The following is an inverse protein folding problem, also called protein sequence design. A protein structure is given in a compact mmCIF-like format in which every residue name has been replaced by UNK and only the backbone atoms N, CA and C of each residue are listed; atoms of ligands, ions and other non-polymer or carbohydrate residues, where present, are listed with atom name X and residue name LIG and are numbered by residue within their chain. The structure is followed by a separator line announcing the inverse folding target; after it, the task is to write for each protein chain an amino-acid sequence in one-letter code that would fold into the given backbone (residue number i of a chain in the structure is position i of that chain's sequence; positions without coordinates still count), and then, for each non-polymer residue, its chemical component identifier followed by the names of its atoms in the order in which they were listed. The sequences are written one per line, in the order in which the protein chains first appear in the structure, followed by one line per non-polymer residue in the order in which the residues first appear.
data_IF_216861369095
#
_entry.id   IF_216861369095
#
_cell.length_a   1.000
_cell.length_b   1.000
_cell.length_c   1.000
_cell.angle_alpha   90.00
_cell.angle_beta   90.00
_cell.angle_gamma   90.00
#
_symmetry.space_group_name_H-M   'P 1'
#
loop_
_entity.id
_entity.type
_entity.pdbx_description
1 polymer ?
#
# COMPACT_ATOMS: atom_id res chain seq x y z
N UNK A 1 62.19 -72.70 2.36
CA UNK A 1 63.67 -72.80 1.71
C UNK A 1 63.97 -71.58 1.38
N UNK A 2 64.76 -71.47 1.34
CA UNK A 2 65.94 -70.20 0.74
C UNK A 2 65.70 -68.99 -0.01
N UNK A 3 65.55 -67.87 1.02
CA UNK A 3 67.11 -67.20 1.21
C UNK A 3 67.53 -66.75 -0.41
N UNK A 4 67.54 -65.21 -0.70
CA UNK A 4 68.59 -64.48 -1.05
C UNK A 4 68.59 -62.73 -0.88
N UNK A 5 69.70 -62.46 0.20
CA UNK A 5 69.75 -60.70 -0.16
C UNK A 5 70.31 -60.90 -1.21
N UNK A 6 70.27 -59.52 -1.43
CA UNK A 6 71.60 -58.27 -2.06
C UNK A 6 70.93 -57.34 -1.99
N UNK A 7 71.89 -56.18 -1.20
CA UNK A 7 72.28 -54.76 -1.01
C UNK A 7 73.47 -54.76 -1.75
N UNK A 8 74.14 -53.17 -1.97
CA UNK A 8 73.59 -52.04 -2.12
C UNK A 8 74.22 -51.74 -3.47
N UNK A 9 73.48 -50.47 -4.03
CA UNK A 9 74.61 -49.33 -4.85
C UNK A 9 73.64 -47.96 -4.49
N UNK A 10 74.93 -46.88 -3.77
CA UNK A 10 74.31 -45.68 -4.18
C UNK A 10 74.63 -44.83 -5.04
N UNK A 11 74.01 -43.92 -5.66
CA UNK A 11 74.52 -42.64 -6.26
C UNK A 11 73.30 -42.04 -7.03
N UNK A 12 73.80 -40.38 -6.89
CA UNK A 12 73.34 -39.41 -7.41
C UNK A 12 72.15 -38.93 -7.06
N UNK A 13 71.75 -37.93 -6.90
CA UNK A 13 70.69 -36.89 -6.51
C UNK A 13 70.81 -36.48 -7.65
N UNK A 14 70.02 -35.74 -8.78
CA UNK A 14 69.50 -34.09 -9.13
C UNK A 14 68.47 -34.14 -8.69
N UNK A 15 68.37 -32.16 -7.73
CA UNK A 15 67.39 -31.77 -7.50
C UNK A 15 66.72 -31.54 -8.76
N UNK A 16 65.60 -32.33 -9.10
CA UNK A 16 64.69 -31.48 -9.90
C UNK A 16 63.58 -30.54 -9.24
N UNK A 17 63.88 -29.43 -9.06
CA UNK A 17 62.77 -28.21 -8.35
C UNK A 17 61.14 -29.05 -9.11
N UNK A 18 60.43 -29.27 -8.17
CA UNK A 18 58.93 -28.90 -8.61
C UNK A 18 58.38 -27.91 -8.57
N UNK A 19 58.24 -27.71 -9.67
CA UNK A 19 57.30 -26.33 -9.98
C UNK A 19 56.03 -27.15 -9.59
N UNK A 20 55.38 -26.46 -8.76
CA UNK A 20 54.00 -26.38 -8.79
C UNK A 20 53.58 -25.70 -9.35
N UNK A 21 52.98 -26.25 -10.76
CA UNK A 21 52.40 -24.83 -11.27
C UNK A 21 50.56 -25.01 -10.22
N UNK A 22 50.63 -23.98 -9.38
CA UNK A 22 49.29 -23.70 -8.98
C UNK A 22 48.28 -22.98 -10.34
N UNK A 23 47.81 -23.81 -10.82
CA UNK A 23 46.71 -23.45 -12.05
C UNK A 23 45.55 -23.21 -11.16
N UNK A 24 45.81 -21.88 -10.92
CA UNK A 24 44.44 -20.99 -10.44
C UNK A 24 43.49 -21.14 -11.31
N UNK A 25 42.32 -21.45 -11.58
CA UNK A 25 41.59 -21.17 -12.18
C UNK A 25 41.01 -20.01 -12.33
N UNK A 26 41.31 -19.06 -13.08
CA UNK A 26 40.85 -17.72 -12.88
C UNK A 26 39.36 -17.83 -13.73
N UNK A 27 38.22 -18.29 -13.42
CA UNK A 27 37.53 -18.29 -13.59
C UNK A 27 36.83 -16.88 -14.01
N UNK A 28 37.01 -16.48 -15.27
CA UNK A 28 36.51 -15.23 -16.00
C UNK A 28 34.81 -15.32 -16.01
N UNK A 29 34.35 -15.19 -14.93
CA UNK A 29 33.26 -15.17 -14.48
C UNK A 29 32.78 -13.35 -15.03
N UNK A 30 31.75 -13.90 -16.03
CA UNK A 30 31.39 -12.11 -16.87
C UNK A 30 30.64 -11.17 -15.95
N UNK A 31 30.45 -11.65 -14.48
CA UNK A 31 29.92 -10.68 -13.51
C UNK A 31 30.73 -10.40 -12.60
N UNK A 32 31.96 -10.20 -12.63
CA UNK A 32 33.01 -9.65 -11.96
C UNK A 32 34.08 -10.20 -10.67
N UNK A 33 33.50 -11.60 -10.53
CA UNK A 33 34.12 -12.30 -9.57
C UNK A 33 34.03 -11.72 -8.41
N UNK A 34 34.62 -12.35 -7.18
CA UNK A 34 34.35 -11.95 -5.29
C UNK A 34 34.90 -10.87 -5.00
N UNK A 35 35.50 -9.86 -6.07
CA UNK A 35 35.64 -8.33 -5.55
C UNK A 35 34.24 -7.98 -6.03
N UNK A 36 33.40 -8.49 -7.08
CA UNK A 36 32.16 -7.73 -7.02
C UNK A 36 31.38 -8.19 -6.56
N UNK A 37 31.27 -9.58 -5.71
CA UNK A 37 30.27 -9.91 -4.93
C UNK A 37 30.46 -8.97 -3.59
N UNK A 38 31.69 -8.89 -2.89
CA UNK A 38 32.20 -8.37 -2.30
C UNK A 38 31.51 -6.72 -2.16
N UNK A 39 31.71 -6.20 -3.26
CA UNK A 39 31.24 -4.91 -3.75
C UNK A 39 30.02 -4.60 -3.52
N UNK A 40 29.51 -5.60 -4.01
CA UNK A 40 27.52 -5.93 -4.13
C UNK A 40 26.83 -5.86 -2.52
N UNK A 41 27.91 -6.82 -1.81
CA UNK A 41 27.38 -6.92 -0.24
C UNK A 41 27.93 -6.27 0.54
N UNK A 42 28.74 -4.98 0.20
CA UNK A 42 29.25 -3.92 0.74
C UNK A 42 28.05 -3.06 0.71
N UNK A 43 27.97 -2.81 -0.88
CA UNK A 43 26.90 -1.58 -1.10
C UNK A 43 25.60 -2.18 -0.31
N UNK A 44 25.19 -3.08 -0.68
CA UNK A 44 23.92 -3.73 0.16
C UNK A 44 23.94 -3.48 1.91
N UNK A 45 24.80 -3.81 2.23
CA UNK A 45 25.29 -3.50 3.88
C UNK A 45 24.44 -1.64 3.85
N UNK A 46 25.35 -0.94 2.93
CA UNK A 46 25.69 0.47 3.56
C UNK A 46 24.20 1.14 2.70
N UNK A 47 23.30 0.41 2.16
CA UNK A 47 21.50 0.52 1.97
C UNK A 47 21.69 1.26 0.87
N UNK A 48 22.35 0.73 -0.56
CA UNK A 48 22.50 1.07 -1.87
C UNK A 48 21.46 0.07 -2.26
N UNK A 49 20.80 0.74 -3.53
CA UNK A 49 20.14 -0.57 -4.36
C UNK A 49 21.36 -1.52 -4.84
N UNK A 50 20.62 -2.91 -4.94
CA UNK A 50 21.28 -3.92 -5.67
C UNK A 50 20.80 -4.11 -7.18
N UNK A 51 20.12 -3.02 -7.57
CA UNK A 51 19.95 -3.16 -9.16
C UNK A 51 20.75 -2.05 -9.75
N UNK A 52 20.78 -2.16 -11.28
CA UNK A 52 21.55 -1.72 -12.17
C UNK A 52 21.00 -1.14 -13.43
N UNK A 53 19.32 -0.91 -12.82
CA UNK A 53 18.87 -0.24 -13.99
C UNK A 53 19.29 0.91 -14.34
N UNK A 54 19.08 1.64 -15.25
CA UNK A 54 18.47 3.16 -15.01
C UNK A 54 18.31 3.70 -13.94
N UNK A 55 18.60 5.00 -13.01
CA UNK A 55 17.81 5.87 -12.06
C UNK A 55 16.41 6.44 -12.60
N UNK A 56 15.19 5.78 -12.63
CA UNK A 56 13.78 6.51 -13.15
C UNK A 56 13.40 7.24 -11.95
N UNK A 57 12.73 8.20 -13.05
CA UNK A 57 11.75 9.10 -11.87
C UNK A 57 10.31 8.59 -12.09
N UNK A 58 9.89 8.60 -10.99
CA UNK A 58 8.40 7.85 -10.89
C UNK A 58 8.02 9.06 -9.81
N UNK A 59 6.76 9.52 -10.16
CA UNK A 59 5.55 10.46 -9.25
C UNK A 59 4.60 9.54 -8.83
N UNK A 60 3.85 9.49 -7.48
CA UNK A 60 3.15 9.06 -7.17
C UNK A 60 2.05 10.96 -6.34
N UNK A 61 0.98 10.90 -7.25
CA UNK A 61 0.04 12.05 -6.98
C UNK A 61 -1.25 11.43 -6.20
N UNK A 62 -1.38 12.24 -5.28
CA UNK A 62 -2.66 11.31 -4.19
C UNK A 62 -3.85 12.42 -4.03
N UNK A 63 -4.92 12.01 -3.99
CA UNK A 63 -6.14 13.02 -2.97
C UNK A 63 -5.50 13.15 -1.65
N UNK A 64 -5.09 12.85 -0.75
CA UNK A 64 -4.87 13.25 0.63
C UNK A 64 -4.53 14.59 0.99
N UNK A 65 -5.28 14.36 1.86
CA UNK A 65 -4.79 15.69 2.72
C UNK A 65 -3.92 15.65 3.58
N UNK A 66 -3.31 17.15 3.75
CA UNK A 66 -1.99 17.34 4.79
C UNK A 66 -2.31 16.09 6.01
N UNK A 67 -0.99 15.28 6.49
CA UNK A 67 -1.19 14.91 7.36
C UNK A 67 -2.09 13.39 8.08
N UNK A 68 -2.32 12.86 6.69
CA UNK A 68 -3.22 11.53 7.04
C UNK A 68 -2.44 10.17 6.93
N UNK A 69 -2.51 9.92 8.21
CA UNK A 69 -1.63 8.78 8.51
C UNK A 69 -1.67 7.63 7.48
N UNK A 70 -2.86 7.32 6.82
CA UNK A 70 -2.99 6.67 5.83
C UNK A 70 -1.83 6.71 4.48
N UNK A 71 -2.25 7.77 4.45
CA UNK A 71 -1.21 8.11 3.32
C UNK A 71 0.09 7.81 3.48
N UNK A 72 0.73 8.23 4.89
CA UNK A 72 2.06 8.07 5.31
C UNK A 72 2.27 6.74 5.05
N UNK A 73 1.54 5.92 5.23
CA UNK A 73 1.60 4.51 5.18
C UNK A 73 1.65 4.02 3.65
N UNK A 74 0.60 4.68 2.53
CA UNK A 74 1.09 4.45 1.17
C UNK A 74 2.45 4.89 0.78
N UNK A 75 2.76 5.81 1.00
CA UNK A 75 3.86 6.89 0.54
C UNK A 75 5.41 6.14 1.70
N UNK A 76 5.17 5.45 2.43
CA UNK A 76 6.61 4.76 3.06
C UNK A 76 6.77 3.35 2.37
N UNK A 77 5.74 2.57 1.51
CA UNK A 77 5.97 1.44 0.91
C UNK A 77 6.19 1.94 -0.27
N UNK A 78 5.65 3.10 -0.80
CA UNK A 78 6.20 3.81 -1.90
C UNK A 78 7.82 4.00 -2.13
N UNK A 79 8.67 4.62 -1.06
CA UNK A 79 9.58 5.40 -0.48
C UNK A 79 10.47 3.44 -0.15
N UNK A 80 10.16 2.60 0.18
CA UNK A 80 10.95 1.62 0.53
C UNK A 80 11.14 0.96 -0.69
N UNK A 81 10.23 0.64 -1.89
CA UNK A 81 10.32 -0.32 -3.16
C UNK A 81 11.25 1.05 -3.54
N UNK A 82 10.99 2.33 -3.90
CA UNK A 82 11.99 3.12 -4.56
C UNK A 82 13.30 3.11 -4.37
N UNK A 83 13.88 3.07 -2.94
CA UNK A 83 15.20 2.66 -2.68
C UNK A 83 15.71 1.20 -3.14
N UNK A 84 14.87 0.20 -2.55
CA UNK A 84 14.99 -1.19 -3.60
C UNK A 84 15.98 -0.63 -5.08
N UNK A 85 14.79 -0.52 -5.60
CA UNK A 85 14.65 -0.63 -7.29
C UNK A 85 15.43 0.79 -7.85
N UNK A 86 15.96 1.51 -7.14
CA UNK A 86 17.04 2.63 -7.69
C UNK A 86 16.38 3.74 -8.41
N UNK A 87 14.78 3.91 -8.04
CA UNK A 87 13.93 5.11 -8.25
C UNK A 87 14.45 6.30 -8.01
N UNK A 88 14.37 7.39 -8.54
CA UNK A 88 14.22 9.20 -7.90
C UNK A 88 12.42 8.72 -7.65
N UNK A 89 11.97 8.73 -6.18
CA UNK A 89 10.49 9.32 -6.31
C UNK A 89 10.12 10.38 -5.67
N UNK A 90 9.06 10.53 -5.99
CA UNK A 90 8.32 11.98 -5.97
C UNK A 90 7.10 11.75 -5.58
N UNK A 91 6.74 12.48 -4.37
CA UNK A 91 5.51 12.10 -4.14
C UNK A 91 4.49 13.74 -3.60
N UNK A 92 3.71 13.91 -4.37
CA UNK A 92 2.48 14.96 -4.10
C UNK A 92 1.02 14.80 -3.85
N UNK A 93 0.61 15.87 -3.03
CA UNK A 93 -0.92 15.42 -2.79
C UNK A 93 -1.66 16.53 -2.39
N UNK A 94 -2.80 16.73 -2.65
CA UNK A 94 -3.66 17.93 -2.17
C UNK A 94 -5.19 17.50 -2.62
N UNK A 95 -5.92 17.82 -1.32
CA UNK A 95 -7.53 17.41 -1.33
C UNK A 95 -8.28 17.78 -2.21
N UNK A 96 -8.08 19.27 -2.82
CA UNK A 96 -8.79 19.27 -3.96
C UNK A 96 -8.26 18.91 -5.38
N UNK A 97 -9.34 18.68 -6.08
CA UNK A 97 -9.42 17.69 -7.62
C UNK A 97 -8.54 18.71 -8.61
N UNK A 98 -8.82 20.04 -8.41
CA UNK A 98 -8.08 21.10 -9.40
C UNK A 98 -6.67 20.63 -9.05
N UNK A 99 -5.85 20.77 -7.93
CA UNK A 99 -4.55 20.88 -7.80
C UNK A 99 -4.30 19.62 -8.03
N UNK A 100 -5.08 18.75 -7.68
CA UNK A 100 -4.50 17.13 -7.93
C UNK A 100 -4.12 16.89 -9.42
N UNK A 101 -5.25 17.63 -10.15
CA UNK A 101 -5.30 17.40 -11.48
C UNK A 101 -3.42 18.23 -12.24
N UNK A 102 -3.46 19.36 -11.70
CA UNK A 102 -2.44 20.19 -11.57
C UNK A 102 -0.67 19.43 -11.20
N UNK A 103 -1.05 19.03 -10.11
CA UNK A 103 0.17 18.07 -9.92
C UNK A 103 0.40 16.93 -10.55
N UNK A 104 -0.55 16.50 -11.29
CA UNK A 104 -0.44 15.22 -12.37
C UNK A 104 0.32 15.68 -13.44
N UNK A 105 -0.46 17.07 -13.89
CA UNK A 105 0.39 17.33 -14.88
C UNK A 105 2.12 18.13 -14.70
N UNK A 106 2.00 18.75 -13.38
CA UNK A 106 3.38 18.96 -13.25
C UNK A 106 4.57 17.76 -13.39
N UNK A 107 4.02 16.76 -12.98
CA UNK A 107 4.45 15.22 -13.22
C UNK A 107 5.41 14.98 -14.62
N UNK A 108 4.06 14.99 -15.56
CA UNK A 108 3.97 15.02 -17.28
C UNK A 108 5.14 16.07 -17.67
N UNK A 109 5.11 16.96 -17.36
CA UNK A 109 6.04 18.46 -18.02
C UNK A 109 7.91 17.92 -17.18
N UNK A 110 7.96 16.96 -15.86
CA UNK A 110 9.06 16.63 -15.52
C UNK A 110 9.29 15.26 -16.03
N UNK A 111 8.65 14.90 -16.88
CA UNK A 111 9.32 13.94 -17.84
C UNK A 111 9.37 12.66 -17.00
N UNK A 112 8.49 12.26 -15.95
CA UNK A 112 8.34 11.10 -15.03
C UNK A 112 8.13 10.19 -15.85
N UNK A 113 9.18 8.91 -15.68
CA UNK A 113 9.57 7.34 -16.06
C UNK A 113 7.90 6.85 -16.04
N UNK A 114 7.10 6.84 -14.68
CA UNK A 114 5.79 6.24 -14.34
C UNK A 114 5.42 7.07 -13.48
N UNK A 115 4.41 7.45 -13.59
CA UNK A 115 3.35 7.95 -12.54
C UNK A 115 2.46 6.86 -12.20
N UNK A 116 1.76 6.83 -10.25
CA UNK A 116 0.97 6.13 -9.69
C UNK A 116 0.14 7.56 -9.48
N UNK A 117 -1.22 7.25 -9.55
CA UNK A 117 -2.25 8.14 -9.40
C UNK A 117 -3.90 7.90 -8.67
N UNK A 118 -4.21 8.49 -7.32
CA UNK A 118 -5.58 7.98 -7.17
C UNK A 118 -6.53 8.60 -7.87
N UNK A 119 -7.58 8.16 -8.05
CA UNK A 119 -9.10 8.70 -9.09
C UNK A 119 -10.49 8.62 -7.93
N UNK A 120 -9.90 9.09 -6.71
CA UNK A 120 -11.76 9.46 -5.74
C UNK A 120 -12.47 10.78 -6.83
N UNK A 121 -11.73 11.23 -7.43
CA UNK A 121 -12.88 11.98 -8.55
C UNK A 121 -12.75 11.71 -10.12
N UNK A 122 -12.32 10.44 -10.26
CA UNK A 122 -12.36 9.96 -11.94
C UNK A 122 -12.23 10.74 -12.64
N UNK A 123 -13.65 11.18 -13.30
CA UNK A 123 -13.79 11.81 -14.36
C UNK A 123 -12.93 13.07 -14.47
N UNK A 124 -12.86 13.94 -13.66
CA UNK A 124 -11.83 15.00 -13.59
C UNK A 124 -10.66 14.80 -14.41
N UNK A 125 -10.38 13.48 -13.98
CA UNK A 125 -8.46 13.12 -14.11
C UNK A 125 -8.44 12.44 -15.62
N UNK A 126 -9.65 12.55 -16.65
CA UNK A 126 -9.72 11.70 -17.64
C UNK A 126 -8.63 12.60 -18.90
N UNK A 127 -8.85 13.72 -18.79
CA UNK A 127 -8.11 15.03 -19.58
C UNK A 127 -6.90 14.74 -19.43
N UNK A 128 -6.14 15.04 -17.81
CA UNK A 128 -4.95 15.02 -17.91
C UNK A 128 -4.16 13.68 -17.87
N UNK A 129 -4.67 12.48 -17.86
CA UNK A 129 -4.32 11.09 -17.92
C UNK A 129 -4.09 10.55 -19.46
N UNK A 130 -4.90 11.50 -19.74
CA UNK A 130 -4.58 10.86 -21.90
C UNK A 130 -3.84 12.26 -22.26
N UNK A 131 -3.20 13.11 -21.22
CA UNK A 131 -1.82 13.74 -21.45
C UNK A 131 -0.86 13.29 -21.38
N UNK A 132 -0.69 12.15 -20.30
CA UNK A 132 -0.04 11.07 -19.77
C UNK A 132 0.41 10.36 -20.32
N UNK A 133 -0.86 9.40 -20.85
CA UNK A 133 -0.92 8.03 -21.88
C UNK A 133 -0.24 8.64 -23.29
N UNK A 134 -0.48 10.31 -24.13
CA UNK A 134 -0.08 10.85 -25.16
C UNK A 134 1.50 10.96 -24.96
N UNK A 135 2.03 11.06 -24.15
CA UNK A 135 3.29 11.28 -23.35
C UNK A 135 4.26 9.77 -23.63
N UNK A 136 3.41 8.62 -23.37
CA UNK A 136 4.33 7.65 -22.84
C UNK A 136 4.35 6.91 -21.66
N UNK A 137 3.97 8.09 -20.86
CA UNK A 137 4.13 7.61 -19.19
C UNK A 137 3.26 6.39 -18.99
N UNK A 138 3.79 5.38 -18.12
CA UNK A 138 3.24 4.27 -17.67
C UNK A 138 2.28 5.11 -16.68
N UNK A 139 0.92 4.45 -16.34
CA UNK A 139 0.15 4.70 -14.94
C UNK A 139 -0.06 3.45 -14.61
N UNK A 140 0.05 3.50 -13.19
CA UNK A 140 -0.43 2.86 -12.57
C UNK A 140 -1.64 3.30 -11.26
N UNK A 141 -2.73 3.09 -11.43
CA UNK A 141 -4.13 3.88 -10.59
C UNK A 141 -4.29 2.97 -9.00
N UNK A 142 -4.58 3.65 -7.89
CA UNK A 142 -4.27 3.12 -6.70
C UNK A 142 -5.53 3.45 -5.66
N UNK A 143 -6.11 2.71 -4.82
CA UNK A 143 -6.84 2.95 -3.85
C UNK A 143 -8.25 3.63 -4.54
N UNK A 144 -8.28 4.27 -4.77
CA UNK A 144 -10.04 5.05 -5.56
C UNK A 144 -9.96 5.17 -7.20
N UNK A 145 -11.03 4.44 -7.44
CA UNK A 145 -11.22 4.80 -8.59
C UNK A 145 -10.75 3.46 -9.82
N UNK A 146 -11.25 2.64 -9.32
CA UNK A 146 -10.72 1.02 -9.90
C UNK A 146 -11.53 1.06 -11.30
N UNK A 147 -12.98 1.94 -11.19
CA UNK A 147 -13.41 1.30 -12.35
C UNK A 147 -12.69 2.22 -13.40
N UNK A 148 -12.12 3.73 -13.06
CA UNK A 148 -11.81 3.91 -14.06
C UNK A 148 -10.51 4.01 -15.04
N UNK A 149 -9.74 3.15 -13.84
CA UNK A 149 -8.44 2.84 -14.46
C UNK A 149 -8.03 2.32 -15.64
N UNK A 150 -9.16 1.33 -16.38
CA UNK A 150 -8.44 0.72 -17.51
C UNK A 150 -9.32 2.04 -18.28
N UNK A 151 -9.91 2.27 -18.33
CA UNK A 151 -10.72 3.79 -19.47
C UNK A 151 -10.13 4.77 -19.75
N UNK A 152 -9.37 4.76 -18.36
CA UNK A 152 -7.83 5.75 -18.78
C UNK A 152 -6.62 5.15 -19.10
N UNK A 153 -6.45 3.86 -19.49
CA UNK A 153 -5.61 3.79 -20.01
C UNK A 153 -4.25 2.85 -19.13
N UNK A 154 -4.26 2.96 -18.04
CA UNK A 154 -3.70 2.85 -16.84
C UNK A 154 -3.09 1.10 -16.87
N UNK A 155 -1.84 1.05 -16.26
CA UNK A 155 -1.41 -0.23 -16.85
C UNK A 155 -2.51 -1.29 -15.66
N UNK A 156 -2.94 -1.17 -14.62
CA UNK A 156 -3.32 -1.96 -13.30
C UNK A 156 -3.96 -1.22 -12.56
N UNK A 157 -4.94 -1.88 -11.67
CA UNK A 157 -5.01 -0.81 -10.57
C UNK A 157 -4.81 -1.77 -9.24
N UNK A 158 -4.24 -0.99 -8.03
CA UNK A 158 -3.67 -1.45 -6.67
C UNK A 158 -4.13 -1.01 -5.65
N UNK A 159 -5.68 -2.06 -4.98
CA UNK A 159 -6.48 -1.48 -4.43
C UNK A 159 -7.31 -2.60 -3.53
N UNK A 160 -8.15 -2.07 -3.49
CA UNK A 160 -9.76 -2.91 -2.98
C UNK A 160 -10.67 -3.05 -3.44
N UNK A 161 -11.66 -3.34 -4.17
CA UNK A 161 -12.23 -3.27 -5.12
C UNK A 161 -13.56 -2.77 -3.69
N UNK A 162 -14.01 -1.36 -3.74
CA UNK A 162 -14.78 -0.93 -2.76
C UNK A 162 -15.80 -1.31 -2.80
N UNK A 163 -16.64 -1.83 -3.83
CA UNK A 163 -18.42 -2.11 -3.17
C UNK A 163 -17.92 -3.79 -2.76
N UNK A 164 -16.85 -4.75 -3.36
CA UNK A 164 -16.75 -6.01 -2.57
C UNK A 164 -16.63 -5.74 -1.10
N UNK A 165 -15.49 -4.51 -0.58
CA UNK A 165 -15.10 -4.08 0.54
C UNK A 165 -16.66 -3.60 1.22
N UNK A 166 -17.20 -2.48 0.96
CA UNK A 166 -18.85 -2.51 1.58
C UNK A 166 -19.58 -3.46 1.76
N UNK A 167 -19.45 -4.44 0.79
CA UNK A 167 -20.21 -5.44 0.91
C UNK A 167 -19.58 -6.72 2.03
N UNK A 168 -18.85 -6.12 2.29
CA UNK A 168 -17.90 -7.08 3.39
C UNK A 168 -18.00 -7.30 4.63
N UNK A 169 -17.85 -5.14 4.91
CA UNK A 169 -18.36 -4.47 6.26
C UNK A 169 -19.52 -4.56 6.73
N UNK A 170 -21.13 -4.72 5.69
CA UNK A 170 -22.32 -5.33 5.44
C UNK A 170 -22.13 -6.45 6.44
N UNK A 171 -21.90 -7.47 5.47
CA UNK A 171 -21.72 -8.98 5.92
C UNK A 171 -21.53 -9.40 7.31
N UNK A 172 -20.29 -8.57 8.00
CA UNK A 172 -19.79 -8.30 8.97
C UNK A 172 -21.06 -7.59 10.31
N UNK A 173 -21.41 -6.78 9.85
CA UNK A 173 -22.25 -5.51 10.47
C UNK A 173 -23.60 -6.86 10.72
N UNK A 174 -24.18 -7.32 9.50
CA UNK A 174 -25.63 -8.15 9.75
C UNK A 174 -24.95 -9.44 10.75
N UNK A 175 -23.77 -9.76 10.63
CA UNK A 175 -23.32 -11.40 11.20
C UNK A 175 -23.72 -10.31 13.03
N UNK A 176 -23.28 -9.87 13.51
CA UNK A 176 -23.14 -8.89 14.72
C UNK A 176 -24.67 -8.40 15.27
N UNK A 177 -25.57 -8.48 14.01
CA UNK A 177 -26.55 -8.19 14.67
C UNK A 177 -27.15 -7.01 14.87
N UNK A 178 -26.27 -6.01 14.19
CA UNK A 178 -26.58 -4.36 13.40
C UNK A 178 -27.69 -4.59 13.06
N UNK A 179 -28.59 -3.16 13.48
CA UNK A 179 -29.98 -3.56 12.68
C UNK A 179 -30.48 -1.85 11.99
N UNK A 180 -29.41 -0.99 12.71
CA UNK A 180 -29.71 0.61 12.10
C UNK A 180 -28.15 1.18 11.87
N UNK A 181 -27.80 1.17 10.69
CA UNK A 181 -26.18 1.72 10.46
C UNK A 181 -26.35 3.41 10.13
N UNK A 182 -25.44 3.89 10.59
CA UNK A 182 -24.99 5.23 10.39
C UNK A 182 -23.70 4.93 9.20
N UNK A 183 -23.38 5.16 8.13
CA UNK A 183 -22.33 5.05 7.12
C UNK A 183 -21.71 6.41 7.46
N UNK A 184 -20.95 6.92 7.32
CA UNK A 184 -20.11 8.36 7.37
C UNK A 184 -19.06 8.63 6.36
N UNK A 185 -19.66 9.22 5.13
CA UNK A 185 -19.26 9.44 4.07
C UNK A 185 -18.44 11.33 4.44
N UNK A 186 -16.46 11.31 4.93
CA UNK A 186 -16.03 12.36 4.97
C UNK A 186 -15.25 13.15 3.93
N UNK A 187 -15.27 12.36 2.90
CA UNK A 187 -14.94 13.26 1.57
C UNK A 187 -16.11 12.62 0.72
N UNK A 188 -16.92 14.13 0.17
CA UNK A 188 -18.25 14.17 -0.53
C UNK A 188 -17.99 13.95 -2.15
N UNK A 189 -18.11 12.84 -2.70
CA UNK A 189 -17.58 12.76 -4.23
C UNK A 189 -16.87 12.14 -4.56
N UNK A 190 -16.23 11.10 -3.31
CA UNK A 190 -14.92 10.53 -3.98
C UNK A 190 -15.78 8.89 -3.74
N UNK A 191 -15.49 8.89 -4.89
CA UNK A 191 -16.52 7.14 -5.69
C UNK A 191 -16.24 5.67 -4.75
N UNK A 192 -14.55 5.78 -4.17
CA UNK A 192 -14.62 4.48 -3.47
C UNK A 192 -15.29 4.73 -2.11
N UNK A 193 -15.51 5.76 -1.39
CA UNK A 193 -16.45 5.80 0.05
C UNK A 193 -17.94 5.83 -0.20
N UNK A 194 -18.25 6.14 -1.21
CA UNK A 194 -19.74 5.66 -1.73
C UNK A 194 -19.98 4.37 -2.00
N UNK A 195 -18.71 3.87 -2.36
CA UNK A 195 -18.80 2.29 -3.09
C UNK A 195 -18.95 1.94 -1.63
N UNK A 196 -18.26 2.01 -0.59
CA UNK A 196 -18.00 1.24 0.56
C UNK A 196 -19.56 1.59 1.13
N UNK A 197 -20.16 2.58 1.22
CA UNK A 197 -21.61 2.55 1.81
C UNK A 197 -22.45 2.12 1.16
N UNK A 198 -22.51 2.32 -0.36
CA UNK A 198 -23.60 1.15 -0.62
C UNK A 198 -23.56 -0.17 -0.93
N UNK A 199 -22.06 -0.50 -0.88
CA UNK A 199 -22.04 -1.96 -0.21
C UNK A 199 -22.11 -2.72 0.84
N UNK A 200 -22.09 -1.82 1.58
CA UNK A 200 -22.78 -2.13 3.09
C UNK A 200 -23.76 -2.36 3.36
N UNK A 201 -24.46 -1.04 3.09
CA UNK A 201 -25.71 -1.28 2.64
C UNK A 201 -26.66 -2.58 2.13
N UNK A 202 -26.18 -2.68 1.05
CA UNK A 202 -27.01 -3.86 0.22
C UNK A 202 -26.41 -5.30 1.39
N UNK A 203 -25.52 -5.19 2.20
CA UNK A 203 -25.63 -6.80 3.07
C UNK A 203 -26.17 -6.41 4.26
N UNK A 204 -26.34 -5.24 5.35
CA UNK A 204 -26.62 -4.85 6.56
C UNK A 204 -27.68 -5.42 6.73
N UNK A 205 -28.77 -5.60 5.83
CA UNK A 205 -30.28 -6.07 6.03
C UNK A 205 -31.18 -5.27 6.99
N UNK A 206 -30.36 -4.11 7.13
CA UNK A 206 -31.91 -3.37 8.21
C UNK A 206 -31.87 -2.14 7.55
N UNK A 207 -32.34 -0.92 8.90
CA UNK A 207 -31.93 0.46 8.40
C UNK A 207 -30.61 1.25 8.05
N UNK A 208 -30.52 1.72 6.63
CA UNK A 208 -29.24 2.05 6.44
C UNK A 208 -28.96 3.88 6.41
N UNK A 209 -28.40 4.36 6.97
CA UNK A 209 -28.37 5.30 6.53
C UNK A 209 -27.03 6.45 6.18
N UNK A 210 -26.80 7.42 5.12
CA UNK A 210 -25.63 7.79 4.93
C UNK A 210 -25.51 9.68 5.55
N UNK A 211 -24.32 9.57 6.39
CA UNK A 211 -24.06 11.01 6.77
C UNK A 211 -22.91 11.54 6.00
N UNK A 212 -23.02 12.65 5.27
CA UNK A 212 -22.07 13.54 4.79
C UNK A 212 -21.46 14.58 5.83
N UNK A 213 -20.15 14.35 5.46
CA UNK A 213 -19.55 15.51 7.15
C UNK A 213 -18.01 15.79 6.49
N UNK A 214 -17.57 17.09 7.25
CA UNK A 214 -16.21 17.65 5.97
C UNK A 214 -15.02 17.40 6.92
N UNK A 215 -14.52 16.22 6.14
CA UNK A 215 -13.43 15.29 6.59
C UNK A 215 -11.94 16.22 7.11
N UNK A 216 -11.92 17.08 6.65
CA UNK A 216 -10.88 18.36 7.10
C UNK A 216 -11.10 19.16 8.42
N UNK A 217 -12.42 19.09 9.18
CA UNK A 217 -13.02 19.69 9.73
C UNK A 217 -13.29 19.05 11.25
N UNK A 218 -12.67 18.11 11.79
CA UNK A 218 -13.28 16.74 12.73
C UNK A 218 -13.85 17.40 14.21
N UNK A 219 -13.59 18.57 14.34
CA UNK A 219 -14.59 18.95 15.23
C UNK A 219 -15.95 18.92 14.74
N UNK A 220 -16.21 19.52 13.55
CA UNK A 220 -17.39 19.39 13.02
C UNK A 220 -17.61 18.39 12.41
N UNK A 221 -17.36 17.76 12.16
CA UNK A 221 -17.65 16.01 12.03
C UNK A 221 -17.97 15.18 12.80
N UNK A 222 -17.58 15.37 14.05
CA UNK A 222 -17.78 14.91 15.67
C UNK A 222 -19.18 15.70 15.92
N UNK A 223 -19.56 17.03 15.84
CA UNK A 223 -21.25 17.83 16.37
C UNK A 223 -21.95 17.25 15.16
N UNK A 224 -21.60 16.89 14.40
CA UNK A 224 -22.67 16.42 13.24
C UNK A 224 -22.78 15.28 13.54
N UNK A 225 -21.76 14.07 13.76
CA UNK A 225 -22.49 12.59 13.73
C UNK A 225 -23.20 12.39 15.70
N UNK A 226 -22.50 13.27 16.35
CA UNK A 226 -23.79 13.31 17.25
C UNK A 226 -24.81 13.85 18.04
N UNK A 227 -25.20 14.85 16.65
CA UNK A 227 -26.89 15.34 16.57
C UNK A 227 -27.50 14.46 15.92
N UNK A 228 -26.19 13.49 14.82
CA UNK A 228 -27.76 12.66 14.43
C UNK A 228 -28.03 11.59 15.36
N UNK A 229 -26.84 11.41 16.24
CA UNK A 229 -27.26 10.33 17.18
C UNK A 229 -28.60 10.60 17.86
N UNK A 230 -28.31 12.05 18.37
CA UNK A 230 -29.27 12.28 19.69
C UNK A 230 -30.63 12.37 18.53
N UNK A 231 -30.93 13.21 17.46
CA UNK A 231 -31.97 12.75 16.47
C UNK A 231 -33.06 11.49 16.17
N UNK A 232 -31.90 10.73 16.15
CA UNK A 232 -31.98 9.13 15.67
C UNK A 232 -31.71 8.23 17.10
N UNK A 233 -32.27 8.09 18.12
CA UNK A 233 -32.15 6.71 18.88
C UNK A 233 -32.13 5.31 18.53
N UNK A 234 -32.49 4.89 17.23
CA UNK A 234 -32.59 4.17 16.57
C UNK A 234 -31.46 3.30 16.16
N UNK A 235 -30.42 4.48 15.78
CA UNK A 235 -29.00 4.22 15.24
C UNK A 235 -28.23 3.50 16.51
N UNK A 236 -27.67 1.70 16.19
CA UNK A 236 -27.21 1.14 16.74
C UNK A 236 -25.23 0.56 16.34
N UNK A 237 -25.30 1.34 15.40
CA UNK A 237 -23.94 1.53 14.66
C UNK A 237 -23.66 2.26 14.19
N UNK A 238 -22.01 3.10 13.69
CA UNK A 238 -21.56 3.96 13.36
C UNK A 238 -20.67 3.39 12.64
N UNK A 239 -20.48 3.16 11.21
CA UNK A 239 -19.62 3.00 9.91
C UNK A 239 -18.62 4.02 9.65
N UNK A 240 -17.16 4.36 10.26
CA UNK A 240 -16.75 5.22 9.61
C UNK A 240 -15.64 4.63 8.39
N UNK A 241 -14.84 5.51 7.30
CA UNK A 241 -14.39 4.77 6.07
C UNK A 241 -12.91 5.46 6.10
N UNK A 242 -13.01 5.67 7.36
CA UNK A 242 -11.23 6.08 7.73
C UNK A 242 -10.62 5.75 9.13
N UNK A 243 -9.20 5.85 9.43
CA UNK A 243 -8.83 5.50 10.58
C UNK A 243 -9.01 6.83 11.66
N UNK A 244 -8.79 8.38 10.69
CA UNK A 244 -8.82 9.43 11.78
C UNK A 244 -10.57 9.66 11.84
N UNK A 245 -11.14 9.15 11.02
CA UNK A 245 -12.49 9.49 11.25
C UNK A 245 -13.07 8.23 12.21
N UNK A 246 -12.67 7.27 12.04
CA UNK A 246 -12.73 6.17 13.54
C UNK A 246 -12.79 6.78 14.90
N UNK A 247 -11.36 7.65 14.85
CA UNK A 247 -11.04 7.88 16.01
C UNK A 247 -12.23 9.46 16.38
N UNK A 248 -12.87 10.06 15.59
CA UNK A 248 -13.48 10.93 15.56
C UNK A 248 -14.68 10.65 15.80
N UNK A 249 -15.57 9.61 15.49
CA UNK A 249 -16.64 8.33 15.92
C UNK A 249 -16.47 7.99 16.86
N UNK A 250 -15.79 7.68 17.42
CA UNK A 250 -15.34 7.08 18.49
C UNK A 250 -15.68 7.64 19.97
N UNK A 251 -15.30 9.46 19.59
CA UNK A 251 -15.79 10.16 20.78
C UNK A 251 -17.07 11.26 20.38
N UNK A 252 -17.89 11.08 19.36
CA UNK A 252 -19.10 10.96 19.30
C UNK A 252 -20.08 9.88 19.92
N UNK A 253 -19.67 8.73 19.35
CA UNK A 253 -20.17 7.68 20.09
C UNK A 253 -20.72 7.54 21.70
N UNK A 254 -19.42 7.76 21.97
CA UNK A 254 -18.65 8.23 23.89
C UNK A 254 -20.18 9.35 24.44
N UNK A 255 -20.15 10.27 23.58
CA UNK A 255 -20.95 11.57 23.40
C UNK A 255 -22.82 10.95 24.12
N UNK A 256 -22.93 10.19 23.12
CA UNK A 256 -24.28 9.74 23.33
C UNK A 256 -24.97 8.77 24.50
N UNK A 257 -23.99 8.64 24.98
CA UNK A 257 -23.57 7.61 26.13
C UNK A 257 -25.09 6.56 26.37
N UNK A 258 -24.89 5.48 25.11
CA UNK A 258 -26.04 4.44 24.93
C UNK A 258 -25.01 3.61 24.16
N UNK A 259 -25.29 2.16 23.96
CA UNK A 259 -24.76 0.97 23.23
C UNK A 259 -24.55 1.16 21.65
N UNK A 260 -24.20 2.63 21.50
CA UNK A 260 -23.74 2.30 19.76
C UNK A 260 -22.10 2.10 19.74
N UNK A 261 -22.26 0.89 18.79
CA UNK A 261 -20.98 0.47 18.33
C UNK A 261 -20.35 1.19 17.47
N UNK A 262 -18.90 1.42 16.98
CA UNK A 262 -18.06 1.95 16.46
C UNK A 262 -17.43 0.74 15.21
N UNK A 263 -17.40 0.55 13.91
CA UNK A 263 -16.73 -0.05 13.01
C UNK A 263 -15.69 0.87 12.19
N UNK A 264 -15.16 0.39 11.04
CA UNK A 264 -14.56 1.28 10.55
C UNK A 264 -13.70 0.67 9.31
N UNK A 265 -13.69 1.72 8.55
CA UNK A 265 -12.64 1.10 7.38
C UNK A 265 -11.26 1.66 8.08
N UNK A 266 -10.24 1.08 7.85
CA UNK A 266 -8.81 1.14 7.79
C UNK A 266 -8.04 1.13 9.01
N UNK A 267 -6.96 1.23 9.41
CA UNK A 267 -6.24 1.24 10.57
C UNK A 267 -6.00 2.40 10.83
N UNK A 268 -5.39 2.01 12.72
CA UNK A 268 -4.85 3.52 13.28
C UNK A 268 -4.06 3.03 14.33
N UNK A 269 -3.99 3.76 15.44
CA UNK A 269 -3.22 3.52 16.51
C UNK A 269 -4.22 3.32 17.71
N UNK A 270 -5.14 4.47 17.39
CA UNK A 270 -6.66 4.63 18.14
C UNK A 270 -7.48 3.24 17.56
N UNK A 271 -7.71 3.03 16.29
CA UNK A 271 -8.65 1.90 15.97
C UNK A 271 -7.84 0.81 16.56
N UNK A 272 -6.67 0.28 16.43
CA UNK A 272 -6.29 -0.75 17.32
C UNK A 272 -6.08 -1.38 19.00
N UNK A 273 -5.92 0.10 19.34
CA UNK A 273 -6.35 0.30 20.61
C UNK A 273 -8.17 -0.18 21.18
N UNK A 274 -8.94 0.29 20.28
CA UNK A 274 -10.57 0.53 20.53
C UNK A 274 -10.89 -1.10 20.04
N UNK A 275 -10.31 -1.73 19.18
CA UNK A 275 -10.85 -3.01 18.70
C UNK A 275 -9.75 -4.09 20.19
N UNK A 276 -8.67 -3.70 20.39
CA UNK A 276 -8.70 -4.33 21.92
C UNK A 276 -9.64 -4.10 22.93
N UNK A 277 -9.79 -3.27 23.13
CA UNK A 277 -10.74 -2.82 24.73
C UNK A 277 -12.12 -2.78 23.95
N UNK A 278 -12.88 -3.17 22.73
CA UNK A 278 -13.74 -4.10 22.48
C UNK A 278 -14.63 -2.84 22.19
N UNK A 279 -14.32 -1.34 22.34
CA UNK A 279 -14.59 0.44 21.33
C UNK A 279 -14.64 0.25 20.27
N UNK A 280 -14.13 -0.56 19.28
CA UNK A 280 -14.38 -0.88 18.31
C UNK A 280 -14.86 -1.94 17.89
N UNK A 281 -15.90 -2.58 16.87
CA UNK A 281 -16.27 -4.21 16.86
C UNK A 281 -15.62 -4.59 16.02
N UNK A 282 -15.10 -4.18 14.52
CA UNK A 282 -14.17 -4.55 13.59
C UNK A 282 -13.91 -3.45 12.46
N UNK A 283 -12.25 -3.47 11.86
CA UNK A 283 -12.31 -2.63 11.21
C UNK A 283 -12.02 -3.44 9.84
N UNK A 284 -12.08 -2.78 8.64
CA UNK A 284 -11.49 -3.40 7.54
C UNK A 284 -10.20 -2.18 6.69
N UNK A 285 -9.55 -2.98 6.49
CA UNK A 285 -8.04 -3.14 6.29
C UNK A 285 -8.16 -3.48 4.48
N UNK A 286 -7.22 -2.52 4.43
CA UNK A 286 -6.73 -2.55 2.29
C UNK A 286 -5.33 -2.43 2.07
N UNK A 287 -4.62 -2.83 3.79
CA UNK A 287 -3.17 -2.38 3.36
C UNK A 287 -2.13 -1.51 2.47
N UNK A 288 -2.70 -0.13 3.29
CA UNK A 288 -1.92 0.94 2.52
C UNK A 288 -0.67 1.25 2.14
N UNK A 289 0.09 0.31 3.13
CA UNK A 289 1.79 0.22 2.30
C UNK A 289 2.35 -0.54 1.10
N UNK A 290 1.35 -1.53 1.64
CA UNK A 290 1.46 -2.71 0.15
C UNK A 290 1.00 -1.84 -1.07
N UNK A 291 0.20 -0.83 -1.14
CA UNK A 291 -0.32 -0.26 -2.62
C UNK A 291 0.37 0.62 -2.93
N UNK A 292 1.46 1.31 -1.86
CA UNK A 292 2.20 2.34 -2.25
C UNK A 292 3.61 1.36 -2.93
N UNK A 293 4.02 0.12 -2.06
CA UNK A 293 5.00 -0.38 -2.66
C UNK A 293 4.84 -1.37 -4.04
N UNK A 294 4.06 -1.71 -4.17
CA UNK A 294 3.57 -2.71 -4.93
C UNK A 294 3.55 -1.57 -6.80
N UNK A 295 2.84 -0.70 -6.29
CA UNK A 295 2.98 0.43 -7.12
C UNK A 295 3.93 1.12 -8.10
N UNK A 296 5.27 1.33 -7.21
CA UNK A 296 6.52 1.38 -7.10
C UNK A 296 7.02 0.45 -7.80
N UNK A 297 7.45 -0.65 -7.41
CA UNK A 297 8.01 -1.84 -7.61
C UNK A 297 7.21 -2.56 -8.98
N UNK A 298 5.72 -2.25 -9.64
CA UNK A 298 5.15 -2.69 -10.94
C UNK A 298 5.95 -2.13 -11.73
N UNK A 299 5.93 -0.54 -11.13
CA UNK A 299 6.60 0.49 -12.58
C UNK A 299 7.79 0.11 -13.01
N UNK A 300 8.33 -0.61 -11.88
CA UNK A 300 9.88 -1.13 -12.36
C UNK A 300 10.32 -2.38 -13.06
N UNK A 301 9.07 -3.02 -12.77
CA UNK A 301 8.96 -4.26 -13.41
C UNK A 301 8.56 -3.98 -15.11
N UNK A 302 7.72 -2.94 -15.28
CA UNK A 302 7.44 -2.90 -16.60
C UNK A 302 7.98 -2.30 -17.41
N UNK A 303 8.75 -1.08 -16.67
CA UNK A 303 10.00 -0.44 -17.91
C UNK A 303 10.80 -1.11 -17.40
N UNK A 304 11.49 -2.37 -16.89
CA UNK A 304 12.42 -3.07 -17.18
C UNK A 304 12.93 -4.28 -17.86
N UNK A 305 11.41 -5.19 -17.50
CA UNK A 305 10.74 -6.35 -19.02
C UNK A 305 9.43 -5.83 -19.16
N UNK A 306 8.58 -4.83 -19.07
CA UNK A 306 7.39 -5.18 -19.60
C UNK A 306 6.44 -5.98 -18.94
N UNK A 307 6.98 -6.65 -17.40
CA UNK A 307 6.23 -7.34 -16.59
C UNK A 307 4.85 -6.37 -16.46
N UNK A 308 3.90 -7.42 -16.47
CA UNK A 308 2.31 -6.58 -15.93
C UNK A 308 1.98 -7.77 -14.60
N UNK A 309 1.72 -7.43 -13.34
CA UNK A 309 1.58 -8.64 -12.50
C UNK A 309 -0.30 -8.39 -12.95
N UNK A 310 -0.88 -9.65 -12.99
CA UNK A 310 -2.51 -9.92 -12.92
C UNK A 310 -3.12 -9.53 -14.76
N UNK A 311 -1.77 -9.69 -15.48
CA UNK A 311 -1.92 -9.32 -16.71
C UNK A 311 -2.98 -8.17 -17.15
N UNK A 312 -2.87 -7.41 -16.25
CA UNK A 312 -3.48 -5.56 -16.32
C UNK A 312 -4.86 -6.09 -15.65
N UNK A 313 -5.30 -6.99 -14.96
CA UNK A 313 -6.68 -6.80 -13.64
C UNK A 313 -6.00 -6.44 -12.78
N UNK A 314 -6.73 -5.28 -11.89
CA UNK A 314 -6.54 -5.46 -10.29
C UNK A 314 -5.79 -6.07 -9.43
N UNK A 315 -5.28 -5.94 -8.92
CA UNK A 315 -4.35 -6.30 -7.94
C UNK A 315 -5.15 -5.96 -6.30
N UNK A 316 -5.46 -6.74 -5.79
CA UNK A 316 -6.18 -6.66 -4.70
C UNK A 316 -5.20 -6.47 -3.60
N UNK A 317 -5.09 -6.00 -2.53
CA UNK A 317 -4.91 -5.26 -1.42
C UNK A 317 -5.93 -5.79 -0.16
N UNK A 318 -6.91 -5.92 -0.53
CA UNK A 318 -7.67 -6.57 0.39
C UNK A 318 -9.22 -6.53 0.02
N UNK A 319 -10.84 -6.10 0.70
CA UNK A 319 -10.46 -6.40 2.27
C UNK A 319 -9.82 -7.30 2.87
N UNK A 320 -9.93 -7.22 4.37
CA UNK A 320 -9.49 -7.81 5.15
C UNK A 320 -10.37 -7.51 6.32
N UNK A 321 -11.43 -8.47 6.82
CA UNK A 321 -12.03 -8.22 8.39
C UNK A 321 -10.91 -7.79 9.26
N UNK A 322 -10.86 -6.96 10.43
CA UNK A 322 -10.26 -7.23 11.67
C UNK A 322 -10.62 -7.27 13.01
N UNK A 323 -10.36 -7.73 13.65
CA UNK A 323 -11.33 -8.32 15.06
C UNK A 323 -10.35 -7.71 15.87
N UNK A 324 -10.54 -8.22 17.13
CA UNK A 324 -10.09 -7.97 18.48
C UNK A 324 -9.13 -9.01 18.56
N UNK A 325 -9.34 -10.07 17.64
CA UNK A 325 -8.29 -10.80 17.90
C UNK A 325 -6.96 -11.03 16.98
N UNK A 326 -6.83 -10.20 15.99
CA UNK A 326 -5.99 -9.66 14.82
C UNK A 326 -5.78 -8.07 16.33
N UNK A 327 -5.79 -8.00 16.62
CA UNK A 327 -4.99 -6.26 17.01
C UNK A 327 -3.59 -6.79 17.74
N UNK A 328 -3.35 -7.65 18.75
CA UNK A 328 -1.94 -7.72 19.35
C UNK A 328 -0.96 -8.10 17.78
N UNK A 329 -1.21 -8.81 17.22
CA UNK A 329 -0.03 -8.58 15.85
C UNK A 329 -0.14 -7.93 15.05
N UNK A 330 -1.04 -6.99 15.33
CA UNK A 330 -1.16 -5.54 14.10
C UNK A 330 -0.35 -4.35 15.02
N UNK A 331 -0.60 -4.19 16.07
CA UNK A 331 -0.14 -3.15 17.15
C UNK A 331 1.45 -2.42 17.00
N UNK A 332 2.04 -3.23 16.57
CA UNK A 332 3.63 -2.97 16.15
C UNK A 332 3.76 -2.45 14.75
N UNK A 333 3.38 -2.79 13.78
CA UNK A 333 3.52 -2.75 12.63
C UNK A 333 2.50 -1.34 12.09
N UNK A 334 1.09 -1.04 12.95
CA UNK A 334 0.57 -0.03 12.92
C UNK A 334 1.68 1.29 14.14
N UNK A 335 2.47 1.01 14.61
CA UNK A 335 2.72 2.27 15.29
C UNK A 335 4.13 2.32 14.62
N UNK A 336 4.52 1.48 13.55
CA UNK A 336 5.49 1.66 12.79
C UNK A 336 4.95 2.67 11.32
N UNK A 337 3.90 2.61 11.01
CA UNK A 337 2.90 2.76 10.09
C UNK A 337 3.50 2.36 8.77
N UNK A 338 3.43 0.93 8.64
CA UNK A 338 3.72 0.29 7.90
C UNK A 338 2.74 -0.95 7.59
N UNK A 339 1.38 -0.50 8.02
CA UNK A 339 0.51 -1.61 7.67
C UNK A 339 -1.28 -0.29 8.31
#
# INVERSE_FOLDING_TARGET
MSTTRFRPSRRFWPVCAVLALAVTAAGCSSTGGRRAEEARAKAAAAGGSAVTTPRWKVAMVTHAGAGDAFWDSVRKGAEQAAAKDNITFLYSNDAQTQNQVQLVQAAIDQKVDGLLVTLAKGDAMAGVLGKAKAAGIPVITINSGQEFSAKFGALTHIGQDESSAGQAAGAELASRGRKNVLCVIHEQGNVGQEQRCSGAQSKAGGGFQVLYVNGVDMPDARASISAKLQADPSIDTVLTLSGPMAATGLQAVQDAHRGVELDTFDLGQQVVAGLKSGSVGFAVDQQPYLQGYEGVDLLWLYRSNLDMLGGGKPVATGPQILTKDDADALAEYVARGTR
#
